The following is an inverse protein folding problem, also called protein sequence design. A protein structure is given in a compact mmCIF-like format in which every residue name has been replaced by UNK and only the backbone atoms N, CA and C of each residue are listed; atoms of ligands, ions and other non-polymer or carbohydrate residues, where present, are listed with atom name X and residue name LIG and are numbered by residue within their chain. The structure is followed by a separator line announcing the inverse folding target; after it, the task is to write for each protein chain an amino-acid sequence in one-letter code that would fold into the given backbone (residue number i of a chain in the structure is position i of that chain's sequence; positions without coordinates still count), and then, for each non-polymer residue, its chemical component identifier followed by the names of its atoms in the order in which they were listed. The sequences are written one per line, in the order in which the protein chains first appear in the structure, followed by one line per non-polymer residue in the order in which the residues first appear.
data_IF_124248163969
#
_entry.id   IF_124248163969
#
_cell.length_a   1.000
_cell.length_b   1.000
_cell.length_c   1.000
_cell.angle_alpha   90.00
_cell.angle_beta   90.00
_cell.angle_gamma   90.00
#
_symmetry.space_group_name_H-M   'P 1'
#
loop_
_entity.id
_entity.type
_entity.pdbx_description
1 polymer ?
#
# COMPACT_ATOMS: atom_id res chain seq x y z
N UNK A 1 -38.64 45.17 20.12
CA UNK A 1 -37.95 46.23 19.29
C UNK A 1 -37.59 45.54 18.06
N UNK A 2 -37.65 45.94 16.57
CA UNK A 2 -37.90 47.35 15.65
C UNK A 2 -36.66 47.61 15.81
N UNK A 3 -36.00 48.00 14.53
CA UNK A 3 -36.62 48.01 13.09
C UNK A 3 -34.86 46.71 12.05
N UNK A 4 -35.58 46.44 11.09
CA UNK A 4 -35.61 46.89 9.80
C UNK A 4 -34.35 47.92 9.31
N UNK A 5 -34.35 47.75 7.89
CA UNK A 5 -35.11 46.75 6.30
C UNK A 5 -34.09 46.65 5.35
N UNK A 6 -34.60 46.31 3.91
CA UNK A 6 -33.47 45.42 3.36
C UNK A 6 -33.45 47.01 2.37
N UNK A 7 -32.27 46.91 1.17
CA UNK A 7 -32.70 47.32 0.14
C UNK A 7 -32.03 46.62 -1.12
N UNK A 8 -32.73 46.50 -2.05
CA UNK A 8 -32.68 45.62 -3.10
C UNK A 8 -31.96 47.08 -4.47
N UNK A 9 -31.55 46.20 -5.32
CA UNK A 9 -31.49 46.70 -6.56
C UNK A 9 -30.36 46.29 -7.79
N UNK A 10 -30.90 45.55 -8.70
CA UNK A 10 -30.16 45.45 -9.76
C UNK A 10 -30.03 46.43 -10.87
N UNK A 11 -28.26 46.31 -11.17
CA UNK A 11 -28.02 46.65 -13.23
C UNK A 11 -26.89 46.43 -13.36
N UNK A 12 -27.10 46.46 -14.95
CA UNK A 12 -25.99 46.14 -15.65
C UNK A 12 -25.02 45.36 -15.91
N UNK A 13 -24.97 44.26 -16.82
CA UNK A 13 -24.05 44.08 -18.02
C UNK A 13 -22.83 45.36 -18.24
N UNK A 14 -21.88 44.73 -18.57
CA UNK A 14 -21.05 45.04 -19.57
C UNK A 14 -19.94 44.15 -20.26
N UNK A 15 -20.60 43.69 -21.37
CA UNK A 15 -19.54 43.08 -22.42
C UNK A 15 -18.51 43.96 -22.71
N UNK A 16 -17.37 43.49 -22.43
CA UNK A 16 -16.25 44.41 -22.74
C UNK A 16 -14.96 43.14 -23.31
N UNK A 17 -15.36 43.12 -24.90
CA UNK A 17 -14.27 42.28 -25.87
C UNK A 17 -12.85 42.97 -25.89
N UNK A 18 -12.04 42.46 -25.35
CA UNK A 18 -10.77 43.41 -26.07
C UNK A 18 -9.73 42.07 -26.04
N UNK A 19 -9.45 41.67 -27.08
CA UNK A 19 -8.09 41.16 -27.27
C UNK A 19 -6.97 41.74 -27.24
N UNK A 20 -6.06 41.18 -27.08
CA UNK A 20 -4.60 41.93 -27.47
C UNK A 20 -3.23 41.43 -26.29
N UNK A 21 -3.27 40.26 -26.49
CA UNK A 21 -1.51 39.51 -26.11
C UNK A 21 -0.39 40.52 -26.39
N UNK A 22 0.23 40.97 -26.10
CA UNK A 22 1.77 41.42 -26.10
C UNK A 22 2.91 41.02 -25.31
N UNK A 23 3.51 39.94 -25.59
CA UNK A 23 4.89 39.50 -24.94
C UNK A 23 5.52 39.67 -26.00
N UNK A 24 6.81 40.94 -25.48
CA UNK A 24 7.22 41.79 -26.00
C UNK A 24 8.34 40.65 -25.84
N UNK A 25 9.37 40.35 -26.84
CA UNK A 25 11.03 40.25 -26.66
C UNK A 25 11.71 41.04 -27.71
N UNK A 26 12.95 42.09 -27.21
CA UNK A 26 13.18 42.81 -28.05
C UNK A 26 14.19 42.00 -28.17
N UNK A 27 14.95 42.87 -29.98
CA UNK A 27 16.02 42.09 -30.57
C UNK A 27 16.96 43.22 -29.84
N UNK A 28 17.88 42.54 -30.50
CA UNK A 28 18.77 43.02 -32.11
C UNK A 28 19.80 41.76 -32.44
N UNK A 29 19.99 41.86 -33.56
CA UNK A 29 21.29 41.34 -34.73
C UNK A 29 22.61 40.36 -34.12
N UNK A 30 23.31 40.19 -35.11
CA UNK A 30 23.79 40.11 -36.33
C UNK A 30 23.73 38.77 -37.09
N UNK A 31 24.29 38.63 -38.24
CA UNK A 31 24.26 39.09 -39.86
C UNK A 31 24.13 38.09 -40.85
N UNK A 32 23.42 38.50 -42.25
CA UNK A 32 23.98 37.77 -42.90
C UNK A 32 22.75 37.43 -43.93
N UNK A 33 22.64 38.27 -45.13
CA UNK A 33 21.34 37.85 -46.39
C UNK A 33 21.73 36.69 -46.80
N UNK A 34 20.74 35.95 -47.23
CA UNK A 34 20.76 35.39 -48.33
C UNK A 34 19.47 34.40 -48.98
N UNK A 35 18.85 35.25 -50.66
CA UNK A 35 17.28 34.58 -50.72
C UNK A 35 16.86 33.06 -50.35
N UNK A 36 16.57 32.22 -49.35
CA UNK A 36 15.80 31.32 -49.53
C UNK A 36 14.64 31.15 -49.04
N UNK A 37 13.92 31.05 -50.29
CA UNK A 37 12.53 30.87 -50.18
C UNK A 37 12.37 29.13 -49.82
N UNK A 38 12.44 29.32 -48.60
CA UNK A 38 12.09 27.87 -47.96
C UNK A 38 11.16 27.74 -48.03
N UNK A 39 10.66 26.57 -48.88
CA UNK A 39 9.39 25.90 -48.83
C UNK A 39 9.04 25.66 -47.61
N UNK A 40 7.55 25.71 -46.75
CA UNK A 40 7.10 25.73 -45.62
C UNK A 40 6.82 24.34 -45.33
N UNK A 41 8.01 23.28 -44.64
CA UNK A 41 8.08 22.27 -44.38
C UNK A 41 6.77 22.22 -43.35
N UNK A 42 5.95 20.79 -43.35
CA UNK A 42 4.21 20.98 -42.65
C UNK A 42 4.93 20.09 -41.37
N UNK A 43 5.86 21.15 -40.57
CA UNK A 43 6.12 20.85 -39.07
C UNK A 43 5.55 20.34 -38.03
N UNK A 44 3.95 19.66 -38.08
CA UNK A 44 3.40 19.05 -37.89
C UNK A 44 3.46 17.73 -37.64
N UNK A 45 4.12 17.34 -39.04
CA UNK A 45 4.35 15.71 -39.39
C UNK A 45 5.44 15.10 -38.42
N UNK A 46 6.45 15.79 -38.36
CA UNK A 46 7.44 15.17 -37.63
C UNK A 46 7.14 15.42 -36.08
N UNK A 47 6.73 16.01 -35.40
CA UNK A 47 6.16 16.36 -34.36
C UNK A 47 5.28 15.00 -33.79
N UNK A 48 4.63 14.83 -34.18
CA UNK A 48 3.71 13.60 -34.27
C UNK A 48 4.35 12.17 -34.03
N UNK A 49 5.57 11.49 -35.04
CA UNK A 49 5.77 10.60 -34.39
C UNK A 49 6.87 10.16 -33.72
N UNK A 50 6.95 11.08 -32.50
CA UNK A 50 7.14 10.22 -31.82
C UNK A 50 6.21 10.37 -29.95
N UNK A 51 5.61 10.85 -30.14
CA UNK A 51 4.37 11.10 -28.79
C UNK A 51 2.97 10.00 -28.98
N UNK A 52 2.74 9.67 -30.39
CA UNK A 52 1.59 8.66 -30.09
C UNK A 52 1.93 7.32 -29.64
N UNK A 53 3.25 6.86 -30.24
CA UNK A 53 3.71 5.31 -29.75
C UNK A 53 4.54 5.66 -28.16
N UNK A 54 4.58 6.49 -27.54
CA UNK A 54 5.23 6.94 -26.58
C UNK A 54 4.19 7.08 -25.58
N UNK A 55 2.58 7.37 -25.94
CA UNK A 55 1.90 7.75 -24.73
C UNK A 55 0.73 6.83 -24.76
N UNK A 56 0.38 6.12 -26.17
CA UNK A 56 -0.17 4.35 -25.99
C UNK A 56 0.85 3.54 -25.50
N UNK A 57 2.10 3.59 -25.33
CA UNK A 57 2.77 2.40 -24.24
C UNK A 57 2.23 3.01 -23.03
N UNK A 58 2.60 3.91 -22.15
CA UNK A 58 2.15 3.97 -21.20
C UNK A 58 0.46 3.90 -20.35
N UNK A 59 -0.39 3.84 -21.18
CA UNK A 59 -2.03 4.21 -21.14
C UNK A 59 -2.51 2.80 -20.20
N UNK A 60 -2.02 1.44 -20.95
CA UNK A 60 -3.08 0.22 -19.51
C UNK A 60 -2.04 0.74 -18.12
N UNK A 61 -1.12 1.07 -17.95
CA UNK A 61 -0.12 1.38 -17.31
C UNK A 61 -1.30 2.66 -16.38
N UNK A 62 -1.07 3.43 -16.61
CA UNK A 62 -1.84 4.97 -16.26
C UNK A 62 -2.78 4.67 -16.10
N UNK A 63 -4.04 3.60 -16.44
CA UNK A 63 -5.76 2.93 -16.53
C UNK A 63 -5.64 2.43 -15.00
N UNK A 64 -4.58 1.32 -14.70
CA UNK A 64 -4.28 0.62 -13.92
C UNK A 64 -4.11 1.22 -12.56
N UNK A 65 -2.83 1.95 -12.62
CA UNK A 65 -2.65 3.07 -11.29
C UNK A 65 -4.41 3.60 -10.97
N UNK A 66 -4.91 4.49 -12.06
CA UNK A 66 -6.01 5.36 -11.49
C UNK A 66 -7.56 4.05 -11.16
N UNK A 67 -7.57 3.18 -11.91
CA UNK A 67 -8.28 1.92 -11.15
C UNK A 67 -8.25 1.66 -9.83
N UNK A 68 -6.78 1.33 -9.65
CA UNK A 68 -6.35 1.13 -8.55
C UNK A 68 -6.13 2.21 -7.05
N UNK A 69 -6.31 3.54 -7.50
CA UNK A 69 -6.58 4.59 -6.65
C UNK A 69 -8.19 5.18 -6.49
N UNK A 70 -8.96 4.72 -7.81
CA UNK A 70 -10.77 4.60 -7.12
C UNK A 70 -10.47 3.79 -6.30
N UNK A 71 -10.44 2.41 -6.03
CA UNK A 71 -10.33 1.11 -5.62
C UNK A 71 -9.89 1.29 -4.43
N UNK A 72 -8.84 1.55 -3.73
CA UNK A 72 -7.89 2.08 -2.75
C UNK A 72 -9.00 2.93 -1.64
N UNK A 73 -9.12 2.09 -0.23
CA UNK A 73 -9.28 2.70 1.02
C UNK A 73 -8.36 2.54 1.83
N UNK A 74 -8.06 3.66 2.69
CA UNK A 74 -7.10 3.60 3.41
C UNK A 74 -7.19 2.85 4.85
N UNK A 75 -6.53 2.37 5.35
CA UNK A 75 -6.83 1.77 6.48
C UNK A 75 -7.07 2.84 7.74
N UNK A 76 -6.54 3.98 7.78
CA UNK A 76 -6.91 4.82 8.78
C UNK A 76 -8.49 5.27 8.80
N UNK A 77 -9.20 5.20 8.01
CA UNK A 77 -10.88 5.41 7.61
C UNK A 77 -11.31 4.16 8.10
N UNK A 78 -11.11 3.19 8.31
CA UNK A 78 -11.39 1.80 9.02
C UNK A 78 -10.98 1.59 10.50
N UNK A 79 -10.34 2.42 11.44
CA UNK A 79 -9.54 2.26 12.02
C UNK A 79 -10.13 3.24 13.40
N UNK A 80 -10.71 2.67 14.35
CA UNK A 80 -10.60 2.74 15.89
C UNK A 80 -9.16 2.91 16.34
N UNK A 81 -8.78 3.23 17.14
CA UNK A 81 -7.18 3.34 18.35
C UNK A 81 -6.75 1.71 18.17
N UNK A 82 -7.33 0.66 17.35
CA UNK A 82 -7.53 -1.04 17.55
C UNK A 82 -6.25 -1.86 17.34
N UNK A 83 -5.58 -0.79 16.39
CA UNK A 83 -4.66 -2.01 15.40
C UNK A 83 -5.28 -3.09 14.35
N UNK A 84 -6.47 -2.31 13.79
CA UNK A 84 -7.63 -3.09 12.95
C UNK A 84 -7.00 -2.87 11.79
N UNK A 85 -5.95 -2.91 11.01
CA UNK A 85 -5.76 -2.72 9.80
C UNK A 85 -5.40 -4.06 8.91
N UNK A 86 -4.51 -4.66 10.06
CA UNK A 86 -3.69 -5.79 9.49
C UNK A 86 -5.29 -7.28 9.82
N UNK A 87 -6.04 -6.89 10.88
CA UNK A 87 -6.92 -7.91 11.21
C UNK A 87 -7.91 -8.78 10.55
N UNK A 88 -8.21 -8.65 9.77
CA UNK A 88 -8.38 -9.56 8.21
C UNK A 88 -7.57 -10.43 7.67
N UNK A 89 -6.08 -9.96 7.89
CA UNK A 89 -4.74 -10.90 7.64
C UNK A 89 -5.44 -11.98 8.66
N UNK A 90 -4.98 -11.65 10.37
CA UNK A 90 -5.48 -12.60 11.26
C UNK A 90 -6.42 -13.57 10.92
N UNK A 91 -7.73 -12.82 10.90
CA UNK A 91 -8.85 -13.29 11.06
C UNK A 91 -8.90 -14.55 9.65
N UNK A 92 -8.36 -14.39 8.21
CA UNK A 92 -8.38 -15.31 7.02
C UNK A 92 -7.15 -16.67 7.30
N UNK A 93 -5.77 -16.15 8.45
CA UNK A 93 -4.86 -17.13 8.45
C UNK A 93 -5.48 -18.11 9.46
N UNK A 94 -6.30 -17.42 10.58
CA UNK A 94 -6.98 -18.42 11.88
C UNK A 94 -7.98 -19.03 10.98
N UNK A 95 -8.93 -18.75 10.50
CA UNK A 95 -10.34 -19.01 9.63
C UNK A 95 -10.44 -20.94 9.99
N UNK A 96 -9.24 -21.60 9.16
CA UNK A 96 -9.12 -23.01 8.88
C UNK A 96 -8.80 -23.62 10.62
N UNK A 97 -9.19 -23.01 11.42
CA UNK A 97 -9.18 -23.64 12.78
C UNK A 97 -10.15 -23.03 13.92
N UNK A 98 -11.13 -22.98 13.41
CA UNK A 98 -12.21 -22.37 13.71
C UNK A 98 -12.67 -23.55 14.81
N UNK A 99 -12.76 -24.65 13.84
CA UNK A 99 -13.14 -25.81 15.34
C UNK A 99 -12.07 -25.88 16.30
N UNK A 100 -10.99 -25.11 16.69
CA UNK A 100 -9.79 -25.79 17.32
C UNK A 100 -8.97 -26.38 17.03
N UNK A 101 -7.67 -26.12 17.99
CA UNK A 101 -6.72 -26.91 17.57
C UNK A 101 -6.28 -27.26 19.02
N UNK A 102 -5.92 -29.26 18.70
CA UNK A 102 -5.92 -29.96 19.45
C UNK A 102 -4.33 -30.55 19.68
N UNK A 103 -3.73 -30.70 21.17
CA UNK A 103 -2.64 -31.28 21.17
C UNK A 103 -1.99 -32.24 20.22
N UNK A 104 -2.80 -33.02 19.53
CA UNK A 104 -2.12 -33.97 18.86
C UNK A 104 -1.73 -32.75 17.39
N UNK A 105 -2.42 -32.20 17.04
CA UNK A 105 -2.10 -31.11 16.25
C UNK A 105 -0.67 -30.52 16.36
N UNK A 106 -0.96 -29.64 17.27
CA UNK A 106 0.53 -29.17 18.13
C UNK A 106 1.80 -30.20 18.02
N UNK A 107 1.82 -31.57 18.16
CA UNK A 107 2.59 -32.46 18.18
C UNK A 107 3.25 -32.64 17.26
N UNK A 108 2.12 -32.94 16.20
CA UNK A 108 2.66 -33.44 14.77
C UNK A 108 3.14 -32.06 13.73
N UNK A 109 2.94 -30.94 14.52
CA UNK A 109 3.38 -28.99 14.07
C UNK A 109 5.11 -29.22 14.76
N UNK A 110 5.28 -29.76 15.69
CA UNK A 110 7.04 -29.44 16.37
C UNK A 110 7.97 -29.69 15.32
N UNK A 111 7.94 -30.46 14.42
CA UNK A 111 9.46 -30.88 13.65
C UNK A 111 9.01 -29.96 12.46
N UNK A 112 8.67 -28.84 12.34
CA UNK A 112 7.84 -27.85 11.39
C UNK A 112 8.90 -26.74 11.69
N UNK A 113 9.19 -26.53 13.41
CA UNK A 113 9.40 -24.93 13.63
C UNK A 113 10.23 -25.37 15.34
N UNK A 114 10.05 -24.27 15.98
CA UNK A 114 10.54 -24.45 17.66
C UNK A 114 8.86 -24.00 18.41
N UNK A 115 8.91 -24.93 19.29
CA UNK A 115 8.01 -24.91 20.32
C UNK A 115 7.84 -23.64 21.21
N UNK A 116 7.09 -23.14 21.52
CA UNK A 116 6.97 -22.30 22.52
C UNK A 116 5.65 -22.17 23.25
N UNK A 117 5.87 -22.49 24.68
CA UNK A 117 4.56 -22.55 25.47
C UNK A 117 4.53 -21.26 26.34
N UNK A 118 3.41 -20.42 26.68
CA UNK A 118 3.28 -19.61 27.80
C UNK A 118 2.53 -20.31 29.11
N UNK A 119 3.11 -20.33 30.03
CA UNK A 119 2.20 -20.90 31.52
C UNK A 119 2.83 -19.59 32.30
N UNK A 120 1.29 -18.89 33.39
CA UNK A 120 1.58 -18.78 34.30
C UNK A 120 2.53 -17.53 33.66
N UNK A 121 1.93 -16.95 32.53
CA UNK A 121 2.36 -15.61 32.19
C UNK A 121 4.48 -15.92 31.68
N UNK A 122 4.93 -17.04 31.76
CA UNK A 122 6.60 -17.07 31.42
C UNK A 122 6.29 -17.98 30.29
N UNK A 123 7.22 -17.09 29.16
CA UNK A 123 7.52 -17.95 27.97
C UNK A 123 8.64 -19.09 28.15
N UNK A 124 8.23 -20.14 28.02
CA UNK A 124 9.02 -21.55 27.44
C UNK A 124 9.32 -21.85 26.34
N UNK A 125 10.41 -22.63 25.86
CA UNK A 125 10.88 -22.38 24.48
C UNK A 125 11.69 -23.99 24.45
N UNK A 126 11.55 -24.62 23.42
CA UNK A 126 12.37 -25.92 23.18
C UNK A 126 13.96 -25.04 22.91
N UNK A 127 15.18 -26.19 23.82
CA UNK A 127 16.57 -25.46 23.76
C UNK A 127 17.01 -25.76 22.68
N UNK A 128 16.71 -26.34 21.74
CA UNK A 128 17.52 -26.11 20.12
C UNK A 128 16.34 -25.06 19.34
N UNK A 129 16.85 -23.77 18.96
CA UNK A 129 16.09 -23.35 18.04
C UNK A 129 17.41 -22.82 16.72
N UNK A 130 17.27 -23.12 15.59
CA UNK A 130 17.92 -23.38 14.23
C UNK A 130 18.20 -21.82 14.31
N UNK A 131 17.59 -20.76 14.27
CA UNK A 131 18.16 -19.60 14.10
C UNK A 131 17.82 -18.92 15.16
N UNK A 132 18.90 -18.29 16.08
CA UNK A 132 19.02 -17.81 17.61
C UNK A 132 18.75 -16.80 17.34
N UNK A 133 19.21 -16.02 16.52
CA UNK A 133 18.60 -14.11 16.42
C UNK A 133 17.55 -14.39 15.98
N UNK A 134 16.49 -15.03 15.28
CA UNK A 134 15.17 -14.86 14.48
C UNK A 134 14.46 -15.47 15.95
N UNK A 135 15.02 -16.26 16.99
CA UNK A 135 14.18 -16.49 17.97
C UNK A 135 14.03 -15.14 19.29
N UNK A 136 15.49 -15.23 19.44
CA UNK A 136 15.94 -13.41 20.18
C UNK A 136 14.69 -12.62 19.31
N UNK A 137 14.69 -12.18 18.29
CA UNK A 137 13.93 -11.30 17.84
C UNK A 137 12.06 -11.75 18.24
N UNK A 138 11.84 -12.41 17.79
CA UNK A 138 10.55 -12.60 18.12
C UNK A 138 10.31 -12.68 19.84
N UNK A 139 11.15 -13.55 20.69
CA UNK A 139 11.02 -13.39 22.20
C UNK A 139 10.59 -11.72 22.48
N UNK A 140 11.72 -10.91 21.94
CA UNK A 140 11.77 -9.59 22.11
C UNK A 140 10.00 -8.52 21.84
N UNK A 141 9.59 -9.22 21.04
CA UNK A 141 7.82 -8.96 21.15
C UNK A 141 7.36 -9.55 22.27
N UNK A 142 7.23 -10.81 22.42
CA UNK A 142 5.80 -11.62 23.33
C UNK A 142 6.47 -11.41 24.66
N UNK A 143 8.15 -10.73 25.14
CA UNK A 143 8.09 -10.97 26.77
C UNK A 143 7.83 -9.37 26.79
N UNK A 144 7.22 -8.89 26.35
CA UNK A 144 6.59 -7.56 26.52
C UNK A 144 5.19 -7.35 26.78
N UNK A 145 4.49 -8.74 26.54
CA UNK A 145 3.19 -9.37 26.37
C UNK A 145 2.58 -10.26 27.18
N UNK A 146 3.98 -10.93 27.66
CA UNK A 146 3.64 -12.60 28.20
C UNK A 146 2.93 -11.98 29.95
N UNK A 147 2.82 -11.42 30.11
CA UNK A 147 2.23 -10.67 31.92
C UNK A 147 0.60 -10.67 31.13
N UNK A 148 0.01 -10.20 30.10
CA UNK A 148 -0.98 -9.95 29.75
C UNK A 148 -1.82 -11.56 29.21
N UNK A 149 -0.97 -12.20 28.22
CA UNK A 149 -1.21 -13.42 27.22
C UNK A 149 -1.83 -14.12 27.93
N UNK A 150 -2.76 -15.06 27.61
CA UNK A 150 -3.09 -16.88 28.35
C UNK A 150 -2.24 -17.42 28.20
N UNK A 151 -2.54 -19.02 29.53
CA UNK A 151 -1.62 -19.65 28.64
C UNK A 151 -1.64 -20.09 27.63
N UNK A 152 -1.21 -20.73 26.64
CA UNK A 152 -1.05 -20.90 25.59
C UNK A 152 0.62 -21.90 24.56
N UNK A 153 0.23 -22.96 23.71
CA UNK A 153 1.63 -23.38 23.05
C UNK A 153 1.19 -23.06 21.51
N UNK A 154 2.27 -22.67 21.34
CA UNK A 154 2.19 -22.55 19.59
C UNK A 154 3.79 -23.22 19.14
N UNK A 155 3.54 -23.19 17.86
CA UNK A 155 5.24 -23.81 16.68
C UNK A 155 5.27 -22.72 15.66
N UNK A 156 6.51 -21.81 15.95
CA UNK A 156 7.12 -20.63 15.42
C UNK A 156 7.55 -21.30 14.27
N UNK A 157 7.97 -20.87 13.23
CA UNK A 157 8.71 -21.20 11.85
C UNK A 157 9.70 -20.46 11.51
N UNK A 158 11.19 -20.84 12.23
CA UNK A 158 12.31 -19.53 11.97
C UNK A 158 13.27 -20.07 10.78
N UNK A 159 12.56 -20.46 9.72
CA UNK A 159 12.92 -20.56 8.57
C UNK A 159 12.28 -19.77 7.69
N UNK A 160 12.96 -19.54 6.19
CA UNK A 160 12.46 -18.30 5.38
C UNK A 160 11.33 -19.00 4.68
N UNK A 161 11.12 -20.40 4.01
CA UNK A 161 10.19 -21.04 3.45
C UNK A 161 8.98 -21.60 4.37
N UNK A 162 7.68 -21.22 3.86
CA UNK A 162 6.48 -21.79 4.94
C UNK A 162 6.39 -23.63 5.19
N UNK A 163 6.07 -23.97 6.15
CA UNK A 163 5.60 -25.04 6.11
C UNK A 163 4.77 -26.01 6.52
N UNK A 164 3.50 -24.99 5.70
CA UNK A 164 1.99 -25.56 6.04
C UNK A 164 1.33 -25.20 4.72
N UNK A 165 1.43 -26.18 3.95
CA UNK A 165 0.75 -26.20 2.56
C UNK A 165 -0.67 -26.21 2.59
N UNK A 166 -1.36 -25.19 1.52
CA UNK A 166 -3.35 -24.80 1.62
C UNK A 166 -3.79 -26.54 1.56
N UNK A 167 -3.50 -27.40 0.69
CA UNK A 167 -3.54 -28.63 0.92
C UNK A 167 -3.57 -29.35 1.94
N UNK A 168 -2.70 -29.06 3.70
CA UNK A 168 -2.20 -30.02 3.87
C UNK A 168 -3.03 -29.55 5.82
N UNK A 169 -4.43 -29.63 5.96
CA UNK A 169 -4.92 -29.11 6.81
C UNK A 169 -4.48 -30.10 8.34
N UNK A 170 -3.90 -30.64 8.49
CA UNK A 170 -2.66 -31.24 9.21
C UNK A 170 -1.76 -30.52 10.37
N UNK A 171 -1.43 -29.28 9.86
CA UNK A 171 -0.63 -28.47 10.75
C UNK A 171 -1.64 -26.75 10.89
N UNK A 172 -1.31 -26.22 11.94
CA UNK A 172 -1.53 -25.27 12.37
C UNK A 172 -0.81 -24.21 11.32
N UNK A 173 -0.97 -23.49 11.02
CA UNK A 173 -0.09 -22.58 10.10
C UNK A 173 1.41 -21.40 11.13
N UNK A 174 2.21 -22.49 10.75
CA UNK A 174 3.26 -21.94 12.20
C UNK A 174 2.85 -20.32 11.50
N UNK A 175 3.58 -19.75 12.32
CA UNK A 175 3.65 -18.42 12.29
C UNK A 175 4.95 -18.11 11.95
N UNK A 176 4.75 -17.27 10.28
CA UNK A 176 5.80 -17.14 9.39
C UNK A 176 5.58 -15.70 8.94
N UNK A 177 6.52 -15.30 8.95
CA UNK A 177 7.11 -13.68 8.78
C UNK A 177 6.78 -13.47 7.22
N UNK A 178 5.78 -13.08 6.98
CA UNK A 178 5.34 -12.79 5.08
C UNK A 178 5.88 -11.78 5.10
N UNK A 179 7.51 -11.28 4.51
CA UNK A 179 8.30 -10.05 4.16
C UNK A 179 7.27 -9.73 3.21
N UNK A 180 6.05 -8.45 2.96
CA UNK A 180 5.40 -7.65 1.93
C UNK A 180 6.01 -6.60 2.06
#
# INVERSE_FOLDING_TARGET
MRLSTAFCFSFALLLGCFQGGHVACDRPDESGDDDATCPASDSRHEKHKYYEAANSRWLPYLQAINDSLEAYVPCEELESDDCSCHASVIDSDLEPWSSGITAELVERSKPRGVLYQIVNHKLYRTKECMFPFRCLGVEHFILKLVDELPDMEFVLNTRDWPQAHRTTRTVARLFVQQDT
#
